data_IF_385674796911
#
_entry.id   IF_385674796911
#
_cell.length_a   1.000
_cell.length_b   1.000
_cell.length_c   1.000
_cell.angle_alpha   90.00
_cell.angle_beta   90.00
_cell.angle_gamma   90.00
#
_symmetry.space_group_name_H-M   'P 1'
#
loop_
_entity.id
_entity.type
_entity.pdbx_description
1 polymer ?
2 non-polymer ?
3 water ?
#
# COMPACT_ATOMS: atom_id res chain seq x y z
N UNK A 1 -18.35 -10.11 14.64
CA UNK A 1 -19.32 -9.51 13.67
C UNK A 1 -18.59 -9.23 12.34
N UNK A 2 -17.39 -8.65 12.37
CA UNK A 2 -16.66 -8.37 11.10
C UNK A 2 -15.83 -9.61 10.79
N UNK A 3 -16.17 -10.36 9.72
CA UNK A 3 -15.48 -11.62 9.45
C UNK A 3 -14.00 -11.42 9.04
N UNK A 4 -13.64 -10.22 8.66
CA UNK A 4 -12.27 -9.95 8.17
C UNK A 4 -11.38 -9.37 9.26
N UNK A 5 -11.89 -9.11 10.46
CA UNK A 5 -11.10 -8.47 11.52
C UNK A 5 -10.06 -9.46 12.01
N UNK A 6 -8.80 -9.02 12.08
CA UNK A 6 -7.74 -9.87 12.57
C UNK A 6 -6.91 -9.11 13.62
N UNK A 7 -6.45 -9.83 14.62
CA UNK A 7 -5.43 -9.33 15.55
C UNK A 7 -5.94 -8.49 16.69
N UNK A 8 -5.00 -8.16 17.59
CA UNK A 8 -5.30 -7.37 18.77
C UNK A 8 -5.73 -5.94 18.46
N UNK A 9 -6.43 -5.30 19.42
CA UNK A 9 -6.79 -3.88 19.27
C UNK A 9 -5.50 -3.09 19.11
N UNK A 10 -5.41 -2.26 18.05
CA UNK A 10 -4.20 -1.52 17.79
C UNK A 10 -3.97 -0.40 18.79
N UNK A 11 -2.70 -0.09 18.98
CA UNK A 11 -2.28 1.10 19.72
C UNK A 11 -1.35 1.95 18.88
N UNK A 12 -1.09 3.16 19.31
CA UNK A 12 -0.13 4.02 18.62
C UNK A 12 1.21 3.28 18.56
N UNK A 13 1.68 2.77 19.70
CA UNK A 13 3.01 2.11 19.79
C UNK A 13 3.06 0.91 18.87
N UNK A 14 1.99 0.15 18.80
CA UNK A 14 1.97 -1.09 18.00
C UNK A 14 2.03 -0.76 16.50
N UNK A 15 1.42 0.34 16.08
CA UNK A 15 1.43 0.73 14.66
C UNK A 15 2.72 1.44 14.28
N UNK A 16 3.43 2.07 15.22
CA UNK A 16 4.73 2.71 14.91
C UNK A 16 5.91 1.73 14.99
N UNK A 17 5.73 0.56 15.55
CA UNK A 17 6.78 -0.43 15.74
C UNK A 17 7.27 -0.94 14.39
N UNK A 18 8.47 -1.50 14.35
CA UNK A 18 9.02 -2.03 13.08
C UNK A 18 8.22 -3.25 12.65
N UNK A 19 7.59 -3.99 13.57
CA UNK A 19 6.79 -5.16 13.19
C UNK A 19 5.48 -5.16 13.99
N UNK A 20 4.43 -5.64 13.34
CA UNK A 20 3.14 -5.96 13.95
C UNK A 20 3.20 -7.25 14.75
N UNK A 21 2.00 -7.70 15.19
CA UNK A 21 1.90 -8.81 16.14
C UNK A 21 2.09 -10.21 15.57
N UNK A 22 1.86 -10.37 14.27
CA UNK A 22 1.87 -11.71 13.65
C UNK A 22 3.27 -12.12 13.25
N UNK A 23 3.51 -13.43 13.36
CA UNK A 23 4.74 -14.06 12.85
C UNK A 23 4.66 -14.17 11.33
N UNK A 24 5.80 -14.02 10.67
CA UNK A 24 5.80 -13.98 9.18
C UNK A 24 6.91 -14.84 8.60
N UNK A 25 6.75 -15.14 7.35
CA UNK A 25 7.80 -15.78 6.56
C UNK A 25 7.71 -15.23 5.13
N UNK A 26 8.55 -15.71 4.26
CA UNK A 26 8.60 -15.20 2.87
C UNK A 26 9.13 -16.25 1.93
N UNK A 27 8.85 -16.12 0.66
CA UNK A 27 9.46 -17.02 -0.34
C UNK A 27 9.60 -16.24 -1.65
N UNK A 28 10.51 -16.66 -2.51
CA UNK A 28 10.68 -16.07 -3.85
C UNK A 28 9.79 -16.83 -4.81
N UNK A 29 9.11 -16.12 -5.68
CA UNK A 29 8.27 -16.77 -6.70
C UNK A 29 9.20 -17.46 -7.68
N UNK A 30 8.98 -18.75 -7.86
CA UNK A 30 9.82 -19.61 -8.74
C UNK A 30 9.65 -19.20 -10.20
N UNK A 31 8.41 -19.05 -10.64
CA UNK A 31 8.16 -18.78 -12.06
C UNK A 31 7.17 -17.61 -12.15
N UNK A 32 7.68 -16.36 -12.12
CA UNK A 32 6.81 -15.18 -12.18
C UNK A 32 6.02 -15.18 -13.48
N UNK A 33 4.73 -14.86 -13.37
CA UNK A 33 3.78 -14.91 -14.48
C UNK A 33 3.32 -13.50 -14.83
N UNK A 34 3.97 -12.87 -15.80
CA UNK A 34 3.54 -11.53 -16.28
C UNK A 34 4.27 -10.36 -15.66
N UNK A 35 5.32 -10.63 -14.93
CA UNK A 35 6.17 -9.60 -14.30
C UNK A 35 7.55 -10.20 -14.12
N UNK A 36 8.52 -9.41 -13.63
CA UNK A 36 9.93 -9.85 -13.66
C UNK A 36 10.32 -10.82 -12.58
N UNK A 37 10.02 -10.50 -11.34
CA UNK A 37 10.40 -11.28 -10.16
C UNK A 37 9.50 -10.88 -9.00
N UNK A 38 9.37 -11.77 -8.03
CA UNK A 38 8.56 -11.43 -6.86
C UNK A 38 9.04 -12.10 -5.59
N UNK A 39 8.78 -11.42 -4.49
CA UNK A 39 8.94 -12.02 -3.14
C UNK A 39 7.58 -11.91 -2.48
N UNK A 40 7.13 -13.00 -1.89
CA UNK A 40 5.85 -13.02 -1.16
C UNK A 40 6.16 -13.06 0.32
N UNK A 41 5.54 -12.17 1.07
CA UNK A 41 5.65 -12.08 2.54
C UNK A 41 4.27 -12.42 3.08
N UNK A 42 4.21 -13.23 4.14
CA UNK A 42 2.89 -13.71 4.60
C UNK A 42 2.92 -13.97 6.09
N UNK A 43 1.77 -13.83 6.77
CA UNK A 43 1.67 -14.19 8.18
C UNK A 43 1.40 -15.68 8.34
N UNK A 44 2.03 -16.29 9.35
CA UNK A 44 1.77 -17.72 9.61
C UNK A 44 0.65 -17.92 10.63
N UNK A 45 0.22 -16.88 11.34
CA UNK A 45 -0.78 -17.08 12.43
C UNK A 45 -1.78 -15.94 12.53
N UNK A 46 -2.30 -15.51 11.39
CA UNK A 46 -3.19 -14.35 11.38
C UNK A 46 -4.57 -14.62 11.97
N UNK A 47 -5.01 -15.83 12.12
CA UNK A 47 -6.36 -16.10 12.67
C UNK A 47 -7.45 -16.09 11.62
N UNK A 48 -7.11 -16.38 10.38
CA UNK A 48 -8.07 -16.44 9.26
C UNK A 48 -7.42 -15.93 8.00
N UNK A 49 -8.14 -16.05 6.91
CA UNK A 49 -7.63 -15.58 5.62
C UNK A 49 -7.41 -14.09 5.66
N UNK A 50 -6.45 -13.62 4.89
CA UNK A 50 -6.12 -12.17 4.85
C UNK A 50 -6.13 -11.68 3.41
N UNK A 51 -6.23 -10.39 3.26
CA UNK A 51 -6.13 -9.76 1.92
C UNK A 51 -4.69 -9.77 1.42
N UNK A 52 -4.50 -9.46 0.14
CA UNK A 52 -3.18 -9.41 -0.46
C UNK A 52 -2.94 -8.08 -1.16
N UNK A 53 -1.68 -7.66 -1.11
CA UNK A 53 -1.23 -6.34 -1.62
C UNK A 53 -0.04 -6.56 -2.53
N UNK A 54 -0.03 -5.90 -3.68
CA UNK A 54 1.11 -5.94 -4.62
C UNK A 54 1.80 -4.59 -4.63
N UNK A 55 3.11 -4.56 -4.48
CA UNK A 55 3.92 -3.32 -4.35
C UNK A 55 4.92 -3.23 -5.49
N UNK A 56 4.97 -2.10 -6.16
CA UNK A 56 5.78 -1.95 -7.39
C UNK A 56 6.76 -0.80 -7.23
N UNK A 57 8.01 -0.97 -7.63
CA UNK A 57 9.01 0.12 -7.59
C UNK A 57 8.85 1.16 -8.72
N UNK A 58 9.69 2.19 -8.68
CA UNK A 58 9.74 3.20 -9.72
C UNK A 58 10.75 2.91 -10.83
N UNK A 59 10.87 3.85 -11.73
CA UNK A 59 11.76 3.71 -12.91
C UNK A 59 13.18 3.47 -12.45
N UNK A 60 13.85 2.48 -13.05
CA UNK A 60 15.21 2.01 -12.74
C UNK A 60 15.28 1.20 -11.45
N UNK A 61 14.23 1.19 -10.63
CA UNK A 61 14.35 0.59 -9.29
C UNK A 61 13.84 -0.83 -9.21
N UNK A 62 14.23 -1.47 -8.13
CA UNK A 62 13.97 -2.87 -7.85
C UNK A 62 13.28 -3.04 -6.51
N UNK A 63 13.05 -4.32 -6.15
CA UNK A 63 12.29 -4.63 -4.90
C UNK A 63 12.90 -3.91 -3.70
N UNK A 64 14.22 -3.78 -3.63
CA UNK A 64 14.87 -3.20 -2.43
C UNK A 64 14.31 -1.82 -2.09
N UNK A 65 13.88 -1.04 -3.05
CA UNK A 65 13.36 0.32 -2.82
C UNK A 65 12.11 0.29 -1.96
N UNK A 66 11.27 -0.75 -2.13
CA UNK A 66 9.90 -0.72 -1.59
C UNK A 66 9.65 -1.90 -0.68
N UNK A 67 10.58 -2.81 -0.51
CA UNK A 67 10.24 -4.08 0.17
C UNK A 67 10.21 -4.02 1.68
N UNK A 68 10.50 -2.87 2.30
CA UNK A 68 10.21 -2.75 3.75
C UNK A 68 8.74 -2.96 4.04
N UNK A 69 7.88 -2.61 3.06
CA UNK A 69 6.43 -2.86 3.21
C UNK A 69 6.08 -4.31 3.37
N UNK A 70 6.86 -5.24 2.85
CA UNK A 70 6.57 -6.66 2.91
C UNK A 70 6.44 -7.16 4.32
N UNK A 71 7.49 -7.11 5.14
CA UNK A 71 7.36 -7.59 6.52
C UNK A 71 6.49 -6.65 7.35
N UNK A 72 6.48 -5.36 7.08
CA UNK A 72 5.72 -4.39 7.90
C UNK A 72 4.23 -4.71 7.73
N UNK A 73 3.72 -4.83 6.51
CA UNK A 73 2.28 -5.17 6.34
C UNK A 73 2.05 -6.61 6.71
N UNK A 74 2.90 -7.56 6.32
CA UNK A 74 2.58 -8.98 6.57
C UNK A 74 2.43 -9.22 8.06
N UNK A 75 3.22 -8.55 8.86
CA UNK A 75 3.20 -8.80 10.33
C UNK A 75 1.93 -8.19 10.95
N UNK A 76 1.16 -7.40 10.20
CA UNK A 76 -0.16 -6.92 10.69
C UNK A 76 -1.31 -7.73 10.06
N UNK A 77 -1.03 -8.73 9.22
CA UNK A 77 -2.10 -9.59 8.70
C UNK A 77 -2.42 -9.36 7.26
N UNK A 78 -1.43 -9.47 6.36
CA UNK A 78 -1.64 -9.28 4.90
C UNK A 78 -0.65 -10.22 4.23
N UNK A 79 -1.00 -10.65 3.05
CA UNK A 79 -0.02 -11.25 2.09
C UNK A 79 0.48 -10.17 1.17
N UNK A 80 1.77 -9.99 1.06
CA UNK A 80 2.35 -8.88 0.30
C UNK A 80 3.27 -9.47 -0.74
N UNK A 81 3.12 -9.06 -1.99
CA UNK A 81 4.07 -9.45 -3.05
C UNK A 81 4.82 -8.19 -3.49
N UNK A 82 6.12 -8.19 -3.36
CA UNK A 82 6.98 -7.09 -3.84
C UNK A 82 7.58 -7.51 -5.17
N UNK A 83 7.44 -6.71 -6.20
CA UNK A 83 7.90 -7.14 -7.53
C UNK A 83 9.04 -6.33 -8.10
N UNK A 84 9.79 -7.02 -8.97
CA UNK A 84 10.55 -6.36 -10.03
C UNK A 84 9.77 -6.45 -11.34
N UNK A 85 9.83 -5.40 -12.12
CA UNK A 85 9.16 -5.31 -13.41
C UNK A 85 9.96 -6.07 -14.48
N UNK A 86 9.27 -6.40 -15.56
CA UNK A 86 9.94 -7.07 -16.68
C UNK A 86 11.15 -6.29 -17.12
N UNK A 87 11.07 -4.97 -17.20
CA UNK A 87 12.21 -4.07 -17.49
C UNK A 87 12.23 -3.01 -16.41
N UNK A 88 13.41 -2.58 -15.97
CA UNK A 88 13.49 -1.42 -15.07
C UNK A 88 12.99 -0.16 -15.76
N UNK A 89 12.85 -0.18 -17.08
CA UNK A 89 12.45 0.99 -17.86
C UNK A 89 10.96 0.99 -18.21
N UNK A 90 10.19 0.12 -17.61
CA UNK A 90 8.71 0.10 -17.85
C UNK A 90 8.04 1.36 -17.26
N UNK A 91 6.97 1.77 -17.93
CA UNK A 91 6.21 2.99 -17.63
C UNK A 91 4.94 2.65 -16.85
N UNK A 92 4.18 3.64 -16.35
CA UNK A 92 3.08 3.31 -15.43
C UNK A 92 2.00 2.36 -15.91
N UNK A 93 1.56 2.42 -17.18
CA UNK A 93 0.50 1.49 -17.64
C UNK A 93 1.02 0.07 -17.57
N UNK A 94 2.26 -0.11 -17.98
CA UNK A 94 2.90 -1.43 -17.95
C UNK A 94 3.08 -1.90 -16.50
N UNK A 95 3.50 -1.00 -15.63
CA UNK A 95 3.67 -1.32 -14.21
C UNK A 95 2.31 -1.76 -13.65
N UNK A 96 1.23 -1.05 -14.01
CA UNK A 96 -0.11 -1.45 -13.52
C UNK A 96 -0.48 -2.85 -13.99
N UNK A 97 -0.26 -3.17 -15.25
CA UNK A 97 -0.54 -4.52 -15.82
C UNK A 97 0.23 -5.57 -15.03
N UNK A 98 1.47 -5.25 -14.73
CA UNK A 98 2.36 -6.20 -13.98
C UNK A 98 1.92 -6.36 -12.54
N UNK A 99 1.53 -5.27 -11.91
CA UNK A 99 0.98 -5.27 -10.55
C UNK A 99 -0.22 -6.20 -10.50
N UNK A 100 -1.13 -6.08 -11.45
CA UNK A 100 -2.33 -6.93 -11.42
C UNK A 100 -1.96 -8.39 -11.72
N UNK A 101 -0.96 -8.57 -12.58
CA UNK A 101 -0.45 -9.93 -12.85
C UNK A 101 0.08 -10.52 -11.56
N UNK A 102 0.79 -9.76 -10.77
CA UNK A 102 1.37 -10.24 -9.49
C UNK A 102 0.21 -10.63 -8.56
N UNK A 103 -0.82 -9.78 -8.43
CA UNK A 103 -2.00 -10.17 -7.64
C UNK A 103 -2.61 -11.47 -8.17
N UNK A 104 -2.75 -11.60 -9.46
CA UNK A 104 -3.33 -12.79 -10.05
C UNK A 104 -2.50 -14.03 -9.72
N UNK A 105 -1.18 -13.88 -9.63
CA UNK A 105 -0.33 -15.05 -9.28
C UNK A 105 -0.46 -15.34 -7.80
N UNK A 106 -0.64 -14.33 -6.96
CA UNK A 106 -0.90 -14.62 -5.53
C UNK A 106 -2.22 -15.39 -5.42
N UNK A 107 -3.27 -14.98 -6.17
CA UNK A 107 -4.55 -15.71 -6.20
C UNK A 107 -4.30 -17.15 -6.65
N UNK A 108 -3.49 -17.36 -7.67
CA UNK A 108 -3.17 -18.70 -8.22
C UNK A 108 -2.46 -19.52 -7.13
N UNK A 109 -1.46 -18.93 -6.48
CA UNK A 109 -0.70 -19.66 -5.44
C UNK A 109 -1.59 -19.97 -4.23
N UNK A 110 -2.54 -19.13 -3.90
CA UNK A 110 -3.49 -19.41 -2.81
C UNK A 110 -4.33 -20.63 -3.10
N UNK A 111 -4.46 -21.07 -4.34
CA UNK A 111 -5.18 -22.27 -4.72
C UNK A 111 -4.22 -23.42 -5.01
N UNK A 112 -2.93 -23.24 -4.78
CA UNK A 112 -1.89 -24.27 -5.08
C UNK A 112 -1.44 -24.96 -3.80
N UNK A 113 -1.72 -26.26 -3.63
CA UNK A 113 -1.53 -26.91 -2.32
C UNK A 113 -0.06 -26.89 -1.91
N UNK A 114 0.89 -26.85 -2.84
CA UNK A 114 2.34 -26.85 -2.56
C UNK A 114 2.85 -25.49 -2.10
N UNK A 115 2.06 -24.41 -2.24
CA UNK A 115 2.53 -23.06 -1.91
C UNK A 115 2.43 -22.76 -0.44
N UNK A 116 3.39 -21.99 0.15
CA UNK A 116 3.23 -21.57 1.53
C UNK A 116 2.00 -20.73 1.82
N UNK A 117 1.41 -20.10 0.80
CA UNK A 117 0.21 -19.28 1.04
C UNK A 117 -1.07 -20.03 0.63
N UNK A 118 -1.03 -21.33 0.39
CA UNK A 118 -2.23 -22.12 0.12
C UNK A 118 -3.29 -21.82 1.17
N UNK A 119 -4.47 -21.41 0.70
CA UNK A 119 -5.67 -21.22 1.51
C UNK A 119 -5.45 -20.12 2.54
N UNK A 120 -4.50 -19.20 2.34
CA UNK A 120 -4.22 -18.13 3.33
C UNK A 120 -4.85 -16.79 2.88
N UNK A 121 -5.23 -16.71 1.62
CA UNK A 121 -5.65 -15.39 1.03
C UNK A 121 -7.13 -15.35 0.75
N UNK A 122 -7.81 -14.28 1.17
CA UNK A 122 -9.15 -13.98 0.70
C UNK A 122 -9.00 -13.31 -0.65
N UNK A 123 -9.20 -14.07 -1.71
CA UNK A 123 -8.87 -13.63 -3.07
C UNK A 123 -9.84 -12.56 -3.55
N UNK A 124 -10.84 -12.20 -2.77
CA UNK A 124 -11.73 -11.07 -3.11
C UNK A 124 -11.20 -9.79 -2.48
N UNK A 125 -10.12 -9.80 -1.68
CA UNK A 125 -9.72 -8.56 -0.94
C UNK A 125 -8.28 -8.22 -1.28
N UNK A 126 -8.11 -7.37 -2.29
CA UNK A 126 -6.79 -7.06 -2.89
C UNK A 126 -6.52 -5.58 -2.93
N UNK A 127 -5.24 -5.20 -2.79
CA UNK A 127 -4.81 -3.80 -2.75
C UNK A 127 -3.51 -3.54 -3.47
N UNK A 128 -3.23 -2.30 -3.71
CA UNK A 128 -2.11 -1.88 -4.56
C UNK A 128 -1.28 -0.79 -3.90
N UNK A 129 0.03 -0.87 -4.04
CA UNK A 129 0.96 0.15 -3.54
C UNK A 129 2.10 0.28 -4.54
N UNK A 130 2.90 1.32 -4.38
CA UNK A 130 4.09 1.46 -5.23
C UNK A 130 4.66 2.86 -5.22
N UNK A 131 5.86 2.95 -5.70
CA UNK A 131 6.67 4.19 -5.68
C UNK A 131 6.77 4.82 -7.07
N UNK A 132 6.47 6.11 -7.18
CA UNK A 132 6.83 6.89 -8.38
C UNK A 132 6.06 6.33 -9.56
N UNK A 133 6.65 5.89 -10.65
CA UNK A 133 5.84 5.31 -11.76
C UNK A 133 5.07 4.08 -11.24
N UNK A 134 5.56 3.37 -10.21
CA UNK A 134 4.83 2.24 -9.62
C UNK A 134 3.65 2.76 -8.79
N UNK A 135 3.73 3.94 -8.24
CA UNK A 135 2.60 4.61 -7.56
C UNK A 135 1.56 5.13 -8.54
N UNK A 136 2.00 5.72 -9.65
CA UNK A 136 1.08 6.00 -10.75
C UNK A 136 0.46 4.76 -11.28
N UNK A 137 1.22 3.67 -11.41
CA UNK A 137 0.65 2.37 -11.80
C UNK A 137 -0.40 1.89 -10.81
N UNK A 138 -0.21 2.15 -9.51
CA UNK A 138 -1.21 1.77 -8.48
C UNK A 138 -2.52 2.50 -8.71
N UNK A 139 -2.43 3.80 -9.00
CA UNK A 139 -3.62 4.62 -9.27
C UNK A 139 -4.29 4.15 -10.55
N UNK A 140 -3.51 3.77 -11.58
CA UNK A 140 -4.10 3.19 -12.80
C UNK A 140 -4.78 1.87 -12.47
N UNK A 141 -4.14 1.01 -11.69
CA UNK A 141 -4.74 -0.27 -11.28
C UNK A 141 -6.11 -0.01 -10.64
N UNK A 142 -6.17 0.95 -9.74
CA UNK A 142 -7.44 1.27 -9.02
C UNK A 142 -8.47 1.84 -10.00
N UNK A 143 -8.06 2.68 -10.94
CA UNK A 143 -8.95 3.27 -11.94
C UNK A 143 -9.56 2.13 -12.80
N UNK A 144 -8.75 1.14 -13.19
CA UNK A 144 -9.16 0.08 -14.12
C UNK A 144 -9.85 -1.07 -13.40
N UNK A 145 -9.64 -1.25 -12.09
CA UNK A 145 -10.18 -2.39 -11.34
C UNK A 145 -10.80 -1.87 -10.06
N UNK A 146 -12.01 -1.29 -10.11
CA UNK A 146 -12.65 -0.68 -8.94
C UNK A 146 -13.04 -1.64 -7.83
N UNK A 147 -12.90 -2.95 -8.01
CA UNK A 147 -13.13 -3.95 -6.95
C UNK A 147 -11.92 -4.02 -6.01
N UNK A 148 -10.78 -3.43 -6.37
CA UNK A 148 -9.68 -3.32 -5.42
C UNK A 148 -10.19 -2.65 -4.15
N UNK A 149 -9.73 -3.09 -3.00
CA UNK A 149 -10.22 -2.53 -1.72
C UNK A 149 -9.47 -1.28 -1.31
N UNK A 150 -8.24 -1.08 -1.73
CA UNK A 150 -7.42 0.03 -1.22
C UNK A 150 -6.24 0.28 -2.14
N UNK A 151 -5.81 1.52 -2.22
CA UNK A 151 -4.58 1.91 -2.92
C UNK A 151 -3.79 2.80 -1.97
N UNK A 152 -2.48 2.67 -1.90
CA UNK A 152 -1.64 3.53 -1.06
C UNK A 152 -0.30 3.81 -1.76
N UNK A 153 -0.33 4.51 -2.88
CA UNK A 153 0.90 4.91 -3.53
C UNK A 153 1.76 5.89 -2.78
N UNK A 154 3.05 5.93 -3.12
CA UNK A 154 4.01 6.88 -2.53
C UNK A 154 4.73 7.62 -3.64
N UNK A 155 4.71 8.96 -3.51
CA UNK A 155 5.35 9.86 -4.49
C UNK A 155 4.94 9.45 -5.91
N UNK A 156 3.64 9.29 -6.19
CA UNK A 156 3.24 8.78 -7.48
C UNK A 156 3.61 9.70 -8.63
N UNK A 157 3.93 9.08 -9.76
CA UNK A 157 4.20 9.77 -11.05
C UNK A 157 3.24 9.18 -12.06
N UNK A 158 2.52 10.02 -12.81
CA UNK A 158 1.68 9.55 -13.90
C UNK A 158 1.31 10.73 -14.80
N UNK A 159 0.99 10.40 -16.03
CA UNK A 159 0.41 11.38 -16.99
C UNK A 159 -0.97 10.86 -17.34
N UNK A 160 -1.82 10.87 -16.37
CA UNK A 160 -3.18 10.27 -16.44
C UNK A 160 -4.02 11.02 -15.44
N UNK A 161 -5.35 10.93 -15.61
CA UNK A 161 -6.23 11.60 -14.63
C UNK A 161 -7.04 10.52 -13.90
N UNK A 162 -7.41 10.84 -12.69
CA UNK A 162 -7.98 9.81 -11.78
C UNK A 162 -9.34 10.25 -11.27
N UNK A 163 -10.05 11.12 -12.00
CA UNK A 163 -11.37 11.54 -11.49
C UNK A 163 -12.35 10.36 -11.31
N UNK A 164 -12.22 9.26 -12.02
CA UNK A 164 -13.19 8.14 -11.94
C UNK A 164 -12.90 7.22 -10.76
N UNK A 165 -11.78 7.40 -10.05
CA UNK A 165 -11.37 6.37 -9.03
C UNK A 165 -12.35 6.30 -7.87
N UNK A 166 -12.86 5.12 -7.52
CA UNK A 166 -13.78 4.93 -6.40
C UNK A 166 -13.14 4.12 -5.28
N UNK A 167 -11.90 3.70 -5.48
CA UNK A 167 -11.12 2.91 -4.50
C UNK A 167 -10.57 3.84 -3.42
N UNK A 168 -10.74 3.53 -2.10
CA UNK A 168 -10.09 4.31 -1.03
C UNK A 168 -8.58 4.44 -1.19
N UNK A 169 -8.12 5.66 -1.34
CA UNK A 169 -6.74 5.93 -1.77
C UNK A 169 -6.04 6.85 -0.79
N UNK A 170 -4.93 6.43 -0.25
CA UNK A 170 -3.99 7.25 0.54
C UNK A 170 -2.80 7.56 -0.34
N UNK A 171 -2.46 8.81 -0.53
CA UNK A 171 -1.20 9.16 -1.27
C UNK A 171 -0.21 9.63 -0.21
N UNK A 172 0.95 9.02 -0.13
CA UNK A 172 2.09 9.51 0.69
C UNK A 172 2.94 10.34 -0.23
N UNK A 173 3.15 11.61 0.10
CA UNK A 173 3.94 12.53 -0.73
C UNK A 173 5.14 13.03 0.05
N UNK A 174 6.18 13.40 -0.69
CA UNK A 174 7.46 13.86 -0.12
C UNK A 174 7.59 15.35 -0.46
N UNK A 175 7.63 16.23 0.55
CA UNK A 175 7.46 17.68 0.33
C UNK A 175 8.37 18.22 -0.78
N UNK A 176 9.63 17.82 -0.79
CA UNK A 176 10.67 18.43 -1.67
C UNK A 176 10.95 17.50 -2.85
N UNK A 177 9.98 16.73 -3.31
CA UNK A 177 10.15 15.82 -4.46
C UNK A 177 10.39 16.62 -5.73
N UNK A 178 11.51 16.35 -6.41
CA UNK A 178 11.89 16.95 -7.71
C UNK A 178 11.62 16.01 -8.87
N UNK A 179 11.31 14.73 -8.57
CA UNK A 179 11.18 13.70 -9.60
C UNK A 179 9.71 13.49 -9.97
N UNK A 180 8.84 13.45 -8.95
CA UNK A 180 7.37 13.43 -9.09
C UNK A 180 6.85 14.63 -8.33
N UNK A 181 7.16 15.86 -8.76
CA UNK A 181 6.80 17.05 -7.97
C UNK A 181 5.30 17.01 -7.68
N UNK A 182 4.96 17.34 -6.42
CA UNK A 182 3.57 17.21 -5.96
C UNK A 182 2.67 18.21 -6.67
N UNK A 183 3.21 19.36 -7.13
CA UNK A 183 2.35 20.33 -7.81
C UNK A 183 1.87 19.80 -9.18
N UNK A 184 2.56 18.81 -9.78
CA UNK A 184 2.23 18.21 -11.08
C UNK A 184 1.63 16.81 -10.95
N UNK A 185 1.88 16.11 -9.83
CA UNK A 185 1.51 14.67 -9.69
C UNK A 185 0.61 14.51 -8.46
N UNK A 186 1.16 14.29 -7.28
CA UNK A 186 0.36 13.98 -6.06
C UNK A 186 -0.83 14.93 -5.90
N UNK A 187 -0.59 16.22 -5.94
CA UNK A 187 -1.68 17.13 -5.53
C UNK A 187 -2.79 17.18 -6.57
N UNK A 188 -2.53 17.33 -7.90
CA UNK A 188 -3.59 17.18 -8.89
C UNK A 188 -4.31 15.84 -8.77
N UNK A 189 -3.58 14.74 -8.53
CA UNK A 189 -4.29 13.44 -8.45
C UNK A 189 -5.26 13.49 -7.27
N UNK A 190 -4.79 13.98 -6.12
CA UNK A 190 -5.65 14.04 -4.91
C UNK A 190 -6.89 14.89 -5.23
N UNK A 191 -6.66 16.02 -5.89
CA UNK A 191 -7.80 16.96 -6.17
C UNK A 191 -8.77 16.37 -7.18
N UNK A 192 -8.29 15.59 -8.15
CA UNK A 192 -9.13 14.97 -9.19
C UNK A 192 -10.11 13.96 -8.58
N UNK A 193 -9.72 13.31 -7.50
CA UNK A 193 -10.51 12.18 -6.95
C UNK A 193 -11.66 12.70 -6.09
N UNK A 194 -12.83 12.81 -6.69
CA UNK A 194 -14.04 13.34 -6.02
C UNK A 194 -15.00 12.23 -5.59
N UNK A 195 -14.73 10.97 -5.94
CA UNK A 195 -15.73 9.89 -5.78
C UNK A 195 -15.30 8.90 -4.72
N UNK A 196 -14.19 9.12 -4.00
CA UNK A 196 -13.67 8.07 -3.09
C UNK A 196 -13.33 8.63 -1.71
N UNK A 197 -13.15 7.74 -0.77
CA UNK A 197 -12.46 8.05 0.50
C UNK A 197 -11.00 8.26 0.19
N UNK A 198 -10.41 9.30 0.74
CA UNK A 198 -9.02 9.61 0.34
C UNK A 198 -8.29 10.32 1.46
N UNK A 199 -6.98 10.37 1.33
CA UNK A 199 -6.11 11.10 2.26
C UNK A 199 -4.82 11.42 1.51
N UNK A 200 -4.09 12.43 1.98
CA UNK A 200 -2.74 12.77 1.44
C UNK A 200 -1.84 13.15 2.59
N UNK A 201 -0.87 12.33 2.91
CA UNK A 201 0.13 12.57 3.97
C UNK A 201 1.31 13.21 3.27
N UNK A 202 1.76 14.38 3.66
CA UNK A 202 2.95 15.02 3.02
C UNK A 202 4.08 15.04 4.04
N UNK A 203 5.18 14.41 3.74
CA UNK A 203 6.32 14.30 4.68
C UNK A 203 7.23 15.51 4.55
N UNK A 204 7.45 16.21 5.67
CA UNK A 204 8.26 17.45 5.74
C UNK A 204 9.71 17.16 5.32
N UNK A 205 10.20 17.98 4.38
CA UNK A 205 11.62 17.92 3.98
C UNK A 205 11.91 16.69 3.16
N UNK A 206 10.89 15.93 2.75
CA UNK A 206 11.25 14.65 2.12
C UNK A 206 11.69 14.81 0.69
N UNK A 207 12.73 14.08 0.31
CA UNK A 207 13.11 13.93 -1.11
C UNK A 207 12.22 12.84 -1.70
N UNK A 208 12.41 12.53 -2.96
CA UNK A 208 11.53 11.57 -3.67
C UNK A 208 11.57 10.19 -3.01
N UNK A 209 12.63 9.84 -2.29
CA UNK A 209 12.79 8.49 -1.69
C UNK A 209 12.34 8.44 -0.25
N UNK A 210 11.57 9.41 0.23
CA UNK A 210 11.26 9.63 1.68
C UNK A 210 10.40 8.50 2.25
N UNK A 211 9.78 7.65 1.42
CA UNK A 211 8.95 6.54 1.91
C UNK A 211 9.56 5.19 1.55
N UNK A 212 10.81 5.16 1.12
CA UNK A 212 11.47 3.95 0.65
C UNK A 212 12.08 3.14 1.79
N UNK A 213 12.57 1.94 1.52
CA UNK A 213 13.20 1.10 2.54
C UNK A 213 14.34 1.86 3.22
N UNK A 214 14.34 1.82 4.54
CA UNK A 214 15.42 2.51 5.29
C UNK A 214 15.08 3.94 5.64
N UNK A 215 13.92 4.44 5.29
CA UNK A 215 13.57 5.84 5.55
C UNK A 215 13.53 6.11 7.06
N UNK A 216 13.75 7.38 7.41
CA UNK A 216 13.80 7.73 8.84
C UNK A 216 12.43 8.04 9.41
N UNK A 217 11.37 8.02 8.62
CA UNK A 217 10.00 8.25 9.11
C UNK A 217 9.16 6.97 9.02
N UNK A 218 9.76 5.80 9.19
CA UNK A 218 9.01 4.56 8.99
C UNK A 218 7.98 4.32 10.07
N UNK A 219 8.17 4.82 11.28
CA UNK A 219 7.13 4.67 12.33
C UNK A 219 5.86 5.38 11.88
N UNK A 220 5.97 6.58 11.38
CA UNK A 220 4.84 7.39 10.97
C UNK A 220 4.26 6.84 9.67
N UNK A 221 5.10 6.68 8.67
CA UNK A 221 4.60 6.25 7.34
C UNK A 221 4.00 4.85 7.46
N UNK A 222 4.68 3.92 8.11
CA UNK A 222 4.16 2.58 8.27
C UNK A 222 2.88 2.53 9.08
N UNK A 223 2.71 3.43 10.06
CA UNK A 223 1.45 3.49 10.80
C UNK A 223 0.34 3.82 9.82
N UNK A 224 0.51 4.82 8.98
CA UNK A 224 -0.57 5.23 8.06
C UNK A 224 -0.82 4.16 7.03
N UNK A 225 0.19 3.51 6.45
CA UNK A 225 -0.04 2.47 5.44
C UNK A 225 -0.82 1.33 6.04
N UNK A 226 -0.38 0.85 7.21
CA UNK A 226 -1.07 -0.27 7.86
C UNK A 226 -2.49 0.12 8.26
N UNK A 227 -2.69 1.31 8.87
CA UNK A 227 -4.04 1.69 9.28
C UNK A 227 -4.96 1.84 8.05
N UNK A 228 -4.46 2.34 6.94
CA UNK A 228 -5.26 2.48 5.70
C UNK A 228 -5.66 1.09 5.20
N UNK A 229 -4.68 0.18 5.12
CA UNK A 229 -5.00 -1.14 4.59
C UNK A 229 -5.93 -1.89 5.55
N UNK A 230 -5.73 -1.78 6.85
CA UNK A 230 -6.66 -2.42 7.80
C UNK A 230 -8.07 -1.87 7.65
N UNK A 231 -8.21 -0.55 7.63
CA UNK A 231 -9.52 0.08 7.55
C UNK A 231 -10.22 -0.38 6.29
N UNK A 232 -9.54 -0.40 5.14
CA UNK A 232 -10.24 -0.59 3.86
C UNK A 232 -10.17 -1.99 3.28
N UNK A 233 -9.10 -2.73 3.54
CA UNK A 233 -9.00 -4.13 3.07
C UNK A 233 -9.83 -5.03 3.97
N UNK A 234 -9.92 -4.70 5.26
CA UNK A 234 -10.57 -5.55 6.27
C UNK A 234 -11.83 -4.91 6.86
N UNK A 235 -12.24 -3.76 6.38
CA UNK A 235 -13.38 -3.02 6.96
C UNK A 235 -13.16 -2.82 8.47
N UNK A 236 -11.92 -2.69 8.92
CA UNK A 236 -11.60 -2.76 10.36
C UNK A 236 -11.63 -1.35 10.96
N UNK A 237 -12.80 -0.98 11.44
CA UNK A 237 -13.05 0.38 11.98
C UNK A 237 -12.30 0.60 13.27
N UNK A 238 -11.67 -0.38 13.89
CA UNK A 238 -10.76 -0.16 15.04
C UNK A 238 -9.66 0.78 14.60
N UNK A 239 -9.35 0.83 13.30
CA UNK A 239 -8.21 1.63 12.78
C UNK A 239 -8.65 3.02 12.39
N UNK A 240 -9.94 3.32 12.46
CA UNK A 240 -10.43 4.65 11.99
C UNK A 240 -9.74 5.76 12.78
N UNK A 241 -9.56 5.58 14.08
CA UNK A 241 -9.11 6.70 14.92
C UNK A 241 -7.71 7.17 14.50
N UNK A 242 -6.90 6.29 13.90
CA UNK A 242 -5.55 6.69 13.48
C UNK A 242 -5.60 7.50 12.20
N UNK A 243 -6.74 7.46 11.46
CA UNK A 243 -6.91 8.17 10.18
C UNK A 243 -7.72 9.44 10.34
N UNK A 244 -8.68 9.41 11.26
CA UNK A 244 -9.69 10.48 11.32
C UNK A 244 -9.98 10.92 12.74
N UNK A 245 -9.45 10.28 13.74
CA UNK A 245 -9.85 10.58 15.14
C UNK A 245 -8.76 11.23 15.97
N UNK A 246 -8.87 11.05 17.29
CA UNK A 246 -7.97 11.77 18.22
C UNK A 246 -6.51 11.37 17.96
N UNK A 247 -6.25 10.11 17.70
CA UNK A 247 -4.86 9.65 17.45
C UNK A 247 -4.33 10.38 16.23
N UNK A 248 -5.12 10.45 15.16
CA UNK A 248 -4.73 11.20 13.95
C UNK A 248 -4.43 12.66 14.27
N UNK A 249 -5.33 13.30 15.03
CA UNK A 249 -5.13 14.72 15.35
C UNK A 249 -3.80 14.95 16.08
N UNK A 250 -3.41 14.05 16.95
CA UNK A 250 -2.17 14.13 17.74
C UNK A 250 -0.96 14.13 16.82
N UNK A 251 -1.05 13.44 15.68
CA UNK A 251 0.09 13.41 14.73
C UNK A 251 0.32 14.76 14.08
N UNK A 252 -0.70 15.61 13.97
CA UNK A 252 -0.61 16.80 13.12
C UNK A 252 0.45 17.78 13.64
N UNK A 253 0.81 17.71 14.91
CA UNK A 253 1.84 18.61 15.50
C UNK A 253 3.25 18.09 15.20
N UNK A 254 3.42 16.91 14.64
CA UNK A 254 4.76 16.35 14.39
C UNK A 254 5.46 17.15 13.30
N UNK A 255 6.74 17.43 13.52
CA UNK A 255 7.58 18.13 12.52
C UNK A 255 7.55 17.38 11.18
N UNK A 256 7.54 16.07 11.23
CA UNK A 256 7.57 15.25 9.99
C UNK A 256 6.28 15.40 9.18
N UNK A 257 5.18 15.85 9.76
CA UNK A 257 3.93 16.03 8.96
C UNK A 257 3.92 17.45 8.41
N UNK A 258 4.28 17.63 7.16
CA UNK A 258 4.16 18.94 6.51
C UNK A 258 2.70 19.31 6.34
N UNK A 259 1.86 18.36 5.92
CA UNK A 259 0.45 18.63 5.62
C UNK A 259 -0.27 17.29 5.63
N UNK A 260 -1.54 17.33 5.93
CA UNK A 260 -2.39 16.13 5.86
C UNK A 260 -3.75 16.59 5.37
N UNK A 261 -4.21 15.97 4.29
CA UNK A 261 -5.51 16.25 3.72
C UNK A 261 -6.37 15.00 3.73
N UNK A 262 -7.66 15.16 4.03
CA UNK A 262 -8.58 14.00 4.02
C UNK A 262 -10.02 14.43 3.86
N UNK A 263 -10.89 13.45 3.59
CA UNK A 263 -12.36 13.66 3.56
C UNK A 263 -13.08 12.80 4.59
N UNK A 264 -12.48 12.65 5.76
CA UNK A 264 -13.07 12.05 6.98
C UNK A 264 -14.40 12.72 7.26
N UNK A 265 -15.34 12.03 7.93
CA UNK A 265 -15.18 10.65 8.38
C UNK A 265 -15.40 9.66 7.22
N UNK A 266 -14.91 8.44 7.44
CA UNK A 266 -15.04 7.35 6.45
C UNK A 266 -16.15 6.43 6.90
N UNK A 267 -17.32 6.63 6.31
CA UNK A 267 -18.55 5.97 6.79
C UNK A 267 -18.71 4.63 6.10
N UNK A 268 -19.33 3.68 6.79
CA UNK A 268 -19.79 2.42 6.22
C UNK A 268 -21.28 2.67 5.80
X LIG B 1 0.59 -18.41 -12.42
X LIG B 1 0.39 -18.36 -11.02
X LIG B 1 0.30 -19.81 -12.90
X LIG B 1 -1.08 -20.09 -12.65
X LIG B 1 0.55 -20.02 -14.37
X LIG B 1 0.38 -21.41 -14.67
X LIG C 1 15.32 9.84 -10.96
X LIG C 1 16.53 9.53 -10.28
X LIG C 1 14.28 8.77 -10.76
X LIG C 1 14.21 8.45 -9.36
X LIG C 1 14.54 7.52 -11.59
X LIG C 1 15.15 7.85 -12.84
#
# INVERSE_FOLDING_TARGET
TNPYQRGPDPTVSSLEATRGPFSTSSFTVSRPSGYGAGTVYYPTNAGGKVGAIAVVPGYTARQSSINWWGPRLASHGFVVITIDTNSTLDQPSSRSSQQMAALRQVVSLAGTSSSPIYNKVDTARLGVMGWSMGGGGSLISAKNNPSLRAAAPQAPWAQASFSSVTVPTLIVSCENDSIAPNSSHSFPFYNQMTRNKKANLVINGGSHSCANSGNSDAGLIGKYGVAWMKRFMDDDTRYSKFLCGAEHQADLSKRAVEAYKENCPYLE
GOL C1 O1 C2 O2 C3 O3
GOL C1 O1 C2 O2 C3 O3
#
